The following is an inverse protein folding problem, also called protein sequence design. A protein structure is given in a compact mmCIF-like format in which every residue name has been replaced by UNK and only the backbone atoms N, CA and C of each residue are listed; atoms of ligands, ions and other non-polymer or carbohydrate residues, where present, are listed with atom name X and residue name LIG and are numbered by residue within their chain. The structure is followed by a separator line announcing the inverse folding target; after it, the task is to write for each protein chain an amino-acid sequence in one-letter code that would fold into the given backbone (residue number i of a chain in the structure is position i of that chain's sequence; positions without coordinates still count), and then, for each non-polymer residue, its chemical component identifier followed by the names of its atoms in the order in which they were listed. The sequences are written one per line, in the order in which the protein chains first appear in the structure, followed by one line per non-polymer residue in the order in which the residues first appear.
data_IF_048697700407
#
_entry.id   IF_048697700407
#
_cell.length_a   1.000
_cell.length_b   1.000
_cell.length_c   1.000
_cell.angle_alpha   90.00
_cell.angle_beta   90.00
_cell.angle_gamma   90.00
#
_symmetry.space_group_name_H-M   'P 1'
#
loop_
_entity.id
_entity.type
_entity.pdbx_description
1 polymer ?
#
# COMPACT_ATOMS: atom_id res chain seq x y z
N UNK A 1 -12.35 -10.54 -1.44
CA UNK A 1 -13.70 -10.40 -0.95
C UNK A 1 -13.93 -12.08 -0.65
N UNK A 2 -14.18 -11.87 0.56
CA UNK A 2 -14.81 -13.59 1.17
C UNK A 2 -16.16 -13.59 0.21
N UNK A 3 -15.81 -14.88 -0.37
CA UNK A 3 -17.08 -15.60 -1.14
C UNK A 3 -18.47 -15.89 -0.04
N UNK A 4 -19.45 -15.83 -0.71
CA UNK A 4 -21.16 -16.29 -0.20
C UNK A 4 -21.04 -17.82 0.15
N UNK A 5 -20.31 -18.43 -0.55
CA UNK A 5 -20.51 -19.92 -0.04
C UNK A 5 -20.08 -20.36 1.06
N UNK A 6 -18.93 -19.26 1.70
CA UNK A 6 -18.07 -19.16 2.69
C UNK A 6 -18.86 -19.58 3.94
N UNK A 7 -18.75 -20.34 5.20
CA UNK A 7 -19.05 -21.06 6.26
C UNK A 7 -18.86 -19.48 7.00
N UNK A 8 -18.06 -18.46 7.22
CA UNK A 8 -17.62 -17.19 7.89
C UNK A 8 -18.58 -16.40 6.95
N UNK A 9 -19.18 -16.69 5.77
CA UNK A 9 -20.12 -15.50 5.46
C UNK A 9 -21.54 -15.02 6.04
N UNK A 10 -21.88 -13.48 6.34
CA UNK A 10 -20.73 -12.63 5.78
C UNK A 10 -19.91 -12.12 6.91
N UNK A 11 -18.45 -12.07 6.21
CA UNK A 11 -17.59 -11.65 7.07
C UNK A 11 -17.36 -10.32 6.98
N UNK A 12 -17.21 -9.46 8.14
CA UNK A 12 -17.21 -8.38 8.39
C UNK A 12 -16.16 -7.63 9.58
N UNK A 13 -15.23 -7.36 9.43
CA UNK A 13 -14.56 -6.56 10.13
C UNK A 13 -14.49 -5.29 11.08
N UNK A 14 -14.71 -4.67 12.12
CA UNK A 14 -14.72 -3.46 12.35
C UNK A 14 -13.37 -2.39 11.99
N UNK A 15 -13.52 -1.46 11.97
CA UNK A 15 -12.59 -0.41 11.43
C UNK A 15 -11.58 -0.33 12.60
N UNK A 16 -10.66 -0.21 12.52
CA UNK A 16 -9.11 -0.64 13.49
C UNK A 16 -9.16 -1.67 14.39
N UNK A 17 -9.72 -2.35 13.81
CA UNK A 17 -10.10 -3.61 14.55
C UNK A 17 -9.49 -4.90 13.67
N UNK A 18 -9.29 -6.07 14.84
CA UNK A 18 -8.57 -7.67 14.45
C UNK A 18 -9.84 -8.20 14.44
N UNK A 19 -9.94 -9.57 14.03
CA UNK A 19 -10.45 -10.95 14.22
C UNK A 19 -9.86 -11.87 14.13
N UNK A 20 -10.30 -13.37 14.50
CA UNK A 20 -9.93 -14.61 14.18
C UNK A 20 -11.09 -15.21 13.11
N UNK A 21 -10.85 -16.16 12.04
CA UNK A 21 -11.54 -17.03 11.30
C UNK A 21 -11.16 -18.34 10.78
N UNK A 22 -12.05 -19.10 10.61
CA UNK A 22 -11.32 -20.54 10.04
C UNK A 22 -10.62 -21.00 11.27
N UNK A 23 -11.67 -21.32 12.37
CA UNK A 23 -11.12 -21.77 13.50
C UNK A 23 -9.82 -21.15 14.31
N UNK A 24 -9.57 -19.79 14.05
CA UNK A 24 -8.35 -19.15 14.92
C UNK A 24 -7.29 -19.51 14.14
N UNK A 25 -7.46 -20.34 12.69
CA UNK A 25 -6.30 -19.93 12.01
C UNK A 25 -5.82 -19.16 10.83
N UNK A 26 -6.57 -17.86 11.01
CA UNK A 26 -6.56 -16.75 9.99
C UNK A 26 -7.08 -15.44 10.53
N UNK A 27 -6.12 -14.75 10.82
CA UNK A 27 -6.49 -13.55 11.75
C UNK A 27 -6.69 -12.31 10.72
N UNK A 28 -7.30 -11.22 10.78
CA UNK A 28 -8.12 -10.47 9.63
C UNK A 28 -8.16 -8.77 10.43
N UNK A 29 -7.79 -7.72 9.95
CA UNK A 29 -7.49 -6.48 10.56
C UNK A 29 -8.35 -5.47 8.94
N UNK A 30 -8.83 -4.35 9.56
CA UNK A 30 -9.71 -3.51 8.74
C UNK A 30 -8.82 -2.74 9.22
N UNK A 31 -7.69 -1.49 8.81
CA UNK A 31 -7.15 -0.45 8.99
C UNK A 31 -7.14 0.82 8.17
N UNK A 32 -6.77 1.95 8.75
CA UNK A 32 -6.68 3.30 7.86
C UNK A 32 -5.63 3.39 6.95
N UNK A 33 -4.57 2.53 7.57
CA UNK A 33 -2.86 2.75 6.91
C UNK A 33 -3.24 2.18 5.57
N UNK A 34 -4.37 0.89 5.27
CA UNK A 34 -4.06 -0.22 4.47
C UNK A 34 -5.91 0.44 3.62
N UNK A 35 -6.19 1.80 3.44
CA UNK A 35 -7.07 2.14 2.56
C UNK A 35 -8.40 1.49 3.04
N UNK A 36 -8.61 1.08 4.36
CA UNK A 36 -9.85 0.28 4.59
C UNK A 36 -9.71 -1.52 3.81
N UNK A 37 -9.03 -1.57 3.39
CA UNK A 37 -8.94 -3.21 2.59
C UNK A 37 -8.78 -3.71 3.92
N UNK A 38 -9.11 -5.25 3.70
CA UNK A 38 -9.15 -6.01 4.52
C UNK A 38 -7.70 -7.07 4.46
N UNK A 39 -6.76 -7.05 5.73
CA UNK A 39 -5.80 -7.48 5.26
C UNK A 39 -5.89 -8.96 6.19
N UNK A 40 -5.33 -10.14 6.05
CA UNK A 40 -5.31 -11.08 6.51
C UNK A 40 -4.00 -12.14 6.45
N UNK A 41 -3.81 -12.24 7.42
CA UNK A 41 -2.52 -13.59 7.75
C UNK A 41 -2.78 -14.85 8.45
N UNK A 42 -1.61 -15.74 8.48
CA UNK A 42 -2.01 -17.00 9.40
C UNK A 42 -1.77 -16.54 11.02
N UNK A 43 -2.40 -17.05 11.71
CA UNK A 43 -2.54 -16.79 12.99
C UNK A 43 -1.76 -18.20 13.50
N UNK A 44 -0.58 -17.57 14.13
CA UNK A 44 0.44 -18.19 15.46
C UNK A 44 -0.40 -18.46 16.16
N UNK A 45 -1.40 -18.30 16.66
CA UNK A 45 -2.10 -18.85 18.09
C UNK A 45 -2.61 -20.26 18.24
N UNK A 46 -2.29 -20.92 17.36
CA UNK A 46 -2.49 -22.69 16.70
C UNK A 46 -1.86 -23.16 16.01
N UNK A 47 -0.29 -22.76 17.11
CA UNK A 47 0.96 -23.64 16.43
C UNK A 47 0.96 -25.56 17.67
N UNK A 48 -0.50 -25.24 18.07
CA UNK A 48 0.24 -26.92 19.09
C UNK A 48 -1.50 -27.90 19.03
N UNK A 49 -2.74 -27.89 18.70
CA UNK A 49 -3.52 -28.36 18.36
C UNK A 49 -4.65 -28.89 17.29
N UNK A 50 -4.11 -28.16 16.25
CA UNK A 50 -5.07 -28.32 14.72
C UNK A 50 -4.45 -27.82 13.87
N UNK A 51 -3.87 -28.84 13.12
CA UNK A 51 -2.77 -27.97 11.80
C UNK A 51 -3.76 -27.86 11.23
N UNK A 52 -3.79 -26.31 11.24
CA UNK A 52 -4.34 -25.09 10.02
C UNK A 52 -4.16 -25.71 8.54
N UNK A 53 -4.90 -25.58 7.73
CA UNK A 53 -4.75 -26.46 6.71
C UNK A 53 -4.17 -24.99 6.05
N UNK A 54 -3.37 -25.84 4.56
CA UNK A 54 -2.49 -25.03 3.59
C UNK A 54 -3.03 -23.63 3.67
N UNK A 55 -2.73 -22.39 3.58
CA UNK A 55 -3.36 -21.00 2.78
C UNK A 55 -2.25 -20.60 1.88
N UNK A 56 -1.58 -21.75 0.87
CA UNK A 56 -1.51 -21.24 0.07
C UNK A 56 -2.00 -20.65 -1.26
N UNK A 57 -1.81 -19.75 -1.72
CA UNK A 57 -2.36 -18.93 -3.05
C UNK A 57 -2.48 -20.06 -4.27
N UNK A 58 -3.87 -20.05 -4.51
CA UNK A 58 -3.98 -21.37 -6.20
C UNK A 58 -3.24 -20.13 -7.22
N UNK A 59 -2.41 -20.83 -7.75
CA UNK A 59 -1.93 -19.62 -9.17
C UNK A 59 -0.96 -19.03 -9.26
N UNK A 60 0.30 -19.09 -7.70
CA UNK A 60 1.17 -17.98 -7.28
C UNK A 60 2.01 -19.37 -6.62
N UNK A 61 3.23 -19.72 -7.06
CA UNK A 61 4.09 -20.48 -6.45
C UNK A 61 4.59 -19.99 -5.20
N UNK A 62 4.78 -20.47 -4.23
CA UNK A 62 5.17 -20.19 -2.86
C UNK A 62 4.80 -18.66 -2.21
N UNK A 63 3.68 -18.39 -3.02
CA UNK A 63 2.22 -16.83 -2.34
C UNK A 63 1.54 -17.66 -1.60
N UNK A 64 1.83 -17.13 -0.10
CA UNK A 64 1.02 -17.72 1.19
C UNK A 64 -0.13 -16.22 1.22
N UNK A 65 -0.81 -16.48 2.31
CA UNK A 65 -1.89 -15.76 2.88
C UNK A 65 -1.62 -14.62 3.41
N UNK A 66 -1.55 -13.18 3.50
CA UNK A 66 -0.63 -12.28 3.69
C UNK A 66 0.62 -11.63 2.78
N UNK A 67 1.57 -12.81 2.49
CA UNK A 67 2.50 -12.35 1.31
C UNK A 67 2.12 -11.51 -0.20
N UNK A 68 3.09 -10.67 -0.25
CA UNK A 68 2.59 -9.80 -1.47
C UNK A 68 4.09 -10.02 -2.57
N UNK A 69 4.52 -10.45 -3.49
CA UNK A 69 5.10 -10.21 -4.30
C UNK A 69 6.08 -9.20 -4.62
N UNK A 70 7.37 -9.23 -4.81
CA UNK A 70 8.28 -8.46 -4.47
C UNK A 70 8.39 -7.07 -5.90
N UNK A 71 7.39 -7.28 -6.63
CA UNK A 71 7.49 -6.10 -7.52
C UNK A 71 7.32 -4.86 -6.91
N UNK A 72 7.94 -3.66 -8.07
CA UNK A 72 7.51 -2.28 -7.52
C UNK A 72 6.71 -1.73 -7.84
N UNK A 73 5.81 -2.47 -8.98
CA UNK A 73 4.44 -1.78 -9.72
C UNK A 73 3.80 -3.36 -10.10
N UNK A 74 2.08 -3.51 -9.59
CA UNK A 74 1.11 -4.38 -9.63
C UNK A 74 2.21 -5.74 -9.12
N UNK A 75 1.98 -5.16 -7.66
CA UNK A 75 2.12 -6.37 -6.72
C UNK A 75 0.92 -7.62 -6.63
N UNK A 76 1.09 -8.83 -6.53
CA UNK A 76 0.12 -9.97 -6.37
C UNK A 76 0.13 -9.67 -4.65
N UNK A 77 -1.05 -9.74 -4.37
CA UNK A 77 -1.10 -10.24 -2.34
C UNK A 77 -2.04 -11.40 -2.78
N UNK A 78 -1.71 -12.56 -2.02
CA UNK A 78 -2.77 -13.56 -2.01
C UNK A 78 -3.78 -13.05 -0.63
N UNK A 79 -5.27 -12.88 -1.07
CA UNK A 79 -5.97 -12.65 0.29
C UNK A 79 -7.02 -13.80 0.38
N UNK A 80 -7.36 -13.90 1.65
CA UNK A 80 -8.18 -14.72 2.25
C UNK A 80 -9.79 -14.52 1.18
N UNK A 81 -10.25 -15.45 1.18
CA UNK A 81 -11.51 -15.73 0.34
C UNK A 81 -12.43 -16.71 0.99
N UNK A 82 -12.31 -17.05 2.16
CA UNK A 82 -13.48 -17.71 2.94
C UNK A 82 -12.92 -18.66 3.25
N UNK A 83 -13.62 -19.86 4.42
CA UNK A 83 -13.36 -20.92 4.95
C UNK A 83 -14.64 -21.96 4.44
N UNK A 84 -14.34 -23.26 4.55
CA UNK A 84 -15.49 -24.13 3.42
C UNK A 84 -15.07 -25.30 4.12
N UNK A 85 -15.46 -26.75 4.65
CA UNK A 85 -15.57 -27.80 4.44
C UNK A 85 -13.82 -27.99 5.25
N UNK A 86 -13.42 -26.99 6.27
CA UNK A 86 -11.89 -27.45 6.43
C UNK A 86 -11.01 -26.81 5.98
N UNK A 87 -11.34 -26.06 4.51
CA UNK A 87 -10.40 -25.81 3.58
C UNK A 87 -10.17 -24.38 4.12
N UNK A 88 -9.03 -23.41 4.02
CA UNK A 88 -8.98 -21.92 3.81
C UNK A 88 -9.06 -21.69 2.31
N UNK A 89 -9.96 -20.72 2.00
CA UNK A 89 -10.25 -20.60 0.42
C UNK A 89 -9.14 -19.07 0.49
N UNK A 90 -8.53 -18.88 -0.66
CA UNK A 90 -7.08 -18.32 -0.97
C UNK A 90 -7.82 -17.62 -2.29
N UNK A 91 -7.56 -16.35 -2.44
CA UNK A 91 -7.68 -16.08 -3.96
C UNK A 91 -6.34 -14.71 -4.39
N UNK A 92 -5.92 -14.69 -5.55
CA UNK A 92 -4.80 -13.50 -5.74
C UNK A 92 -5.64 -12.35 -5.68
N UNK A 93 -5.29 -10.96 -5.42
CA UNK A 93 -5.60 -9.87 -5.50
C UNK A 93 -4.39 -9.10 -6.05
N UNK A 94 -4.98 -7.99 -6.70
CA UNK A 94 -3.92 -6.71 -7.12
C UNK A 94 -3.68 -5.73 -5.70
N UNK A 95 -2.47 -5.44 -5.23
CA UNK A 95 -2.13 -5.00 -4.13
C UNK A 95 -2.10 -3.36 -4.95
N UNK A 96 -3.39 -2.85 -4.37
CA UNK A 96 -3.64 -1.53 -5.02
C UNK A 96 -2.70 -0.30 -3.77
N UNK A 97 -2.20 -0.39 -2.98
CA UNK A 97 -1.34 -0.13 -2.70
C UNK A 97 -0.11 0.76 -3.59
N UNK A 98 0.37 -0.11 -4.33
CA UNK A 98 1.53 -0.11 -5.39
C UNK A 98 1.39 0.78 -6.10
N UNK A 99 1.84 2.14 -5.97
CA UNK A 99 1.65 3.43 -6.70
C UNK A 99 3.01 2.87 -7.63
N UNK A 100 2.45 2.92 -8.69
CA UNK A 100 3.61 2.57 -9.97
C UNK A 100 3.93 4.57 -9.99
N UNK A 101 5.54 4.82 -10.21
CA UNK A 101 6.01 5.90 -10.29
C UNK A 101 5.69 5.92 -12.34
N UNK A 102 4.86 6.86 -12.51
CA UNK A 102 4.51 7.57 -14.19
C UNK A 102 5.92 7.14 -14.89
N UNK A 103 5.45 6.78 -16.11
CA UNK A 103 6.54 7.18 -17.42
C UNK A 103 6.94 8.33 -16.85
N UNK A 104 8.61 8.25 -16.91
CA UNK A 104 8.85 9.73 -16.84
C UNK A 104 8.87 10.10 -18.21
N UNK A 105 8.07 10.73 -18.78
CA UNK A 105 8.41 11.60 -19.99
C UNK A 105 9.47 12.59 -19.60
N UNK A 106 10.67 12.56 -20.05
CA UNK A 106 11.73 13.32 -20.36
C UNK A 106 11.54 14.74 -20.43
N UNK A 107 10.47 15.39 -19.69
CA UNK A 107 10.00 17.09 -20.16
C UNK A 107 11.60 17.44 -20.17
N UNK A 108 12.34 18.05 -20.53
CA UNK A 108 13.55 19.00 -20.46
C UNK A 108 13.32 19.71 -19.00
N UNK A 109 14.10 19.93 -18.24
CA UNK A 109 13.69 20.88 -16.98
C UNK A 109 14.03 21.94 -17.58
N UNK A 110 13.15 23.22 -18.21
CA UNK A 110 13.38 24.38 -18.40
C UNK A 110 13.28 25.19 -17.26
N UNK A 111 14.90 25.29 -16.32
CA UNK A 111 15.00 25.93 -15.56
C UNK A 111 15.40 27.52 -15.70
N UNK A 112 13.74 27.80 -16.14
CA UNK A 112 13.98 29.66 -16.46
C UNK A 112 13.34 29.99 -15.19
N UNK A 113 13.95 29.72 -13.72
CA UNK A 113 13.60 30.72 -13.01
C UNK A 113 14.88 31.18 -12.03
N UNK A 114 15.24 32.12 -11.78
CA UNK A 114 15.64 32.72 -10.29
C UNK A 114 17.03 33.26 -11.20
N UNK A 115 17.67 34.08 -12.30
CA UNK A 115 18.88 34.88 -12.38
C UNK A 115 19.09 36.15 -12.83
N UNK A 116 17.79 36.80 -12.83
CA UNK A 116 18.07 38.44 -13.55
C UNK A 116 17.34 39.34 -12.54
N UNK A 117 16.94 39.10 -11.10
CA UNK A 117 16.38 40.42 -10.68
C UNK A 117 17.10 40.72 -9.74
N UNK A 118 18.01 40.09 -9.08
CA UNK A 118 19.11 40.57 -7.88
C UNK A 118 19.94 41.70 -8.65
N UNK A 119 20.32 41.62 -9.75
CA UNK A 119 21.03 42.15 -10.65
C UNK A 119 20.68 43.90 -10.48
N UNK A 120 19.36 43.68 -11.14
CA UNK A 120 18.51 45.25 -10.92
C UNK A 120 18.49 46.00 -9.61
N UNK A 121 18.47 45.04 -8.58
CA UNK A 121 18.04 45.55 -7.35
C UNK A 121 19.29 46.35 -6.59
N UNK A 122 20.61 45.85 -7.02
CA UNK A 122 21.76 46.31 -7.07
C UNK A 122 22.11 47.22 -7.65
N UNK A 123 21.86 47.24 -9.11
CA UNK A 123 22.00 48.20 -9.60
C UNK A 123 21.55 49.85 -9.21
N UNK A 124 20.14 50.22 -9.25
CA UNK A 124 19.11 50.81 -8.66
C UNK A 124 19.45 50.88 -7.24
N UNK A 125 19.94 50.26 -6.29
CA UNK A 125 21.24 50.75 -5.17
C UNK A 125 22.08 51.97 -5.56
N UNK A 126 22.67 51.33 -6.25
CA UNK A 126 24.07 52.14 -6.19
C UNK A 126 23.91 53.51 -7.39
N UNK A 127 22.94 53.48 -8.03
CA UNK A 127 22.44 54.77 -8.53
C UNK A 127 22.22 55.80 -7.66
N UNK A 128 21.35 55.36 -6.52
CA UNK A 128 20.73 56.30 -5.46
C UNK A 128 21.80 56.66 -4.39
N UNK A 129 22.55 55.86 -4.27
CA UNK A 129 24.30 56.18 -3.51
C UNK A 129 24.77 57.06 -3.78
N UNK A 130 24.86 56.77 -5.30
CA UNK A 130 25.88 57.75 -6.05
C UNK A 130 24.86 59.09 -5.72
N UNK A 131 24.04 59.35 -6.17
CA UNK A 131 22.95 60.74 -6.43
C UNK A 131 22.98 61.49 -4.82
N UNK A 132 23.24 60.23 -3.91
CA UNK A 132 23.21 60.97 -2.25
C UNK A 132 24.78 61.49 -1.70
N UNK A 133 25.54 61.22 -2.95
CA UNK A 133 27.42 61.27 -2.61
C UNK A 133 27.83 63.01 -3.24
N UNK A 134 26.35 63.01 -4.68
CA UNK A 134 26.99 64.12 -5.20
C UNK A 134 26.18 65.17 -5.10
N UNK A 135 25.33 65.37 -4.16
CA UNK A 135 24.85 66.23 -3.62
C UNK A 135 24.72 66.74 -2.05
#
# INVERSE_FOLDING_TARGET
MVSNDSLDYPFLVANDTYTFTAKHCVMCKCDAANNWALQCESSQINSSKSSCPSMQCQGADNLYLGNTTSSTCNRTLCAYAGYKDQIILTSLAVDSTSTCPAPHNNSPKASLQGWRWNIVLIATHLVVLGIHLFH
#
